data_IF_292737091992
#
_entry.id   IF_292737091992
#
_cell.length_a   1.000
_cell.length_b   1.000
_cell.length_c   1.000
_cell.angle_alpha   90.00
_cell.angle_beta   90.00
_cell.angle_gamma   90.00
#
_symmetry.space_group_name_H-M   'P 1'
#
loop_
_entity.id
_entity.type
_entity.pdbx_description
1 polymer ?
#
# COMPACT_ATOMS: atom_id res chain seq x y z
N UNK A 1 51.38 -12.21 -34.14
CA UNK A 1 50.46 -11.15 -33.84
C UNK A 1 49.57 -11.16 -32.32
N UNK A 2 49.64 -10.91 -31.16
CA UNK A 2 49.27 -11.18 -30.10
C UNK A 2 47.96 -10.50 -30.81
N UNK A 3 46.77 -11.45 -30.46
CA UNK A 3 45.52 -10.64 -30.48
C UNK A 3 45.09 -9.74 -28.80
N UNK A 4 44.87 -8.29 -29.32
CA UNK A 4 44.25 -7.85 -28.22
C UNK A 4 43.02 -8.78 -26.94
N UNK A 5 43.36 -9.20 -26.00
CA UNK A 5 42.50 -9.84 -25.24
C UNK A 5 41.02 -8.38 -25.54
N UNK A 6 39.96 -9.80 -25.66
CA UNK A 6 38.81 -9.12 -26.06
C UNK A 6 37.98 -8.49 -24.25
N UNK A 7 38.43 -7.46 -24.48
CA UNK A 7 38.14 -6.56 -22.88
C UNK A 7 36.64 -7.59 -22.48
N UNK A 8 36.34 -7.57 -21.17
CA UNK A 8 35.37 -8.31 -21.26
C UNK A 8 33.98 -7.61 -21.28
N UNK A 9 34.03 -6.06 -20.95
CA UNK A 9 32.90 -5.22 -20.81
C UNK A 9 32.53 -4.89 -22.51
N UNK A 10 33.29 -5.46 -22.96
CA UNK A 10 32.20 -5.46 -25.04
C UNK A 10 31.27 -6.78 -25.34
N UNK A 11 30.42 -6.48 -24.29
CA UNK A 11 29.28 -7.43 -24.67
C UNK A 11 28.56 -6.47 -24.66
N UNK A 12 27.13 -6.92 -26.20
CA UNK A 12 25.85 -6.35 -25.91
C UNK A 12 24.83 -6.29 -24.86
N UNK A 13 24.80 -7.25 -24.35
CA UNK A 13 24.24 -6.88 -23.01
C UNK A 13 24.46 -5.78 -22.50
N UNK A 14 26.06 -5.67 -22.28
CA UNK A 14 26.51 -4.34 -20.79
C UNK A 14 25.90 -3.28 -21.75
N UNK A 15 25.96 -3.21 -23.11
CA UNK A 15 26.01 -1.76 -23.85
C UNK A 15 24.18 -1.87 -23.54
N UNK A 16 23.59 -2.44 -24.05
CA UNK A 16 22.20 -2.26 -23.75
C UNK A 16 21.73 -1.85 -22.25
N UNK A 17 22.67 -2.56 -21.22
CA UNK A 17 22.24 -1.81 -19.68
C UNK A 17 22.69 -0.85 -19.46
N UNK A 18 23.72 -0.22 -20.29
CA UNK A 18 24.41 1.13 -19.80
C UNK A 18 23.75 2.01 -20.71
N UNK A 19 23.01 1.63 -21.47
CA UNK A 19 22.01 2.93 -22.83
C UNK A 19 20.84 2.93 -21.87
N UNK A 20 19.99 1.47 -21.03
CA UNK A 20 18.82 2.00 -20.34
C UNK A 20 18.94 2.35 -19.15
N UNK A 21 20.40 2.27 -18.05
CA UNK A 21 20.98 3.14 -17.36
C UNK A 21 20.73 4.65 -17.34
N UNK A 22 21.30 5.06 -18.91
CA UNK A 22 21.18 6.16 -18.96
C UNK A 22 20.35 6.85 -19.38
N UNK A 23 19.52 6.26 -20.28
CA UNK A 23 17.51 6.86 -20.73
C UNK A 23 17.18 7.04 -19.43
N UNK A 24 17.20 5.69 -18.47
CA UNK A 24 16.27 5.66 -17.66
C UNK A 24 16.70 7.11 -16.51
N UNK A 25 18.11 7.42 -16.08
CA UNK A 25 18.46 8.64 -15.08
C UNK A 25 17.38 10.11 -16.21
N UNK A 26 17.63 9.56 -17.18
CA UNK A 26 17.69 11.02 -18.38
C UNK A 26 16.21 11.28 -17.76
N UNK A 27 15.29 10.29 -17.93
CA UNK A 27 13.72 10.35 -17.83
C UNK A 27 13.29 10.78 -16.59
N UNK A 28 14.07 10.30 -15.75
CA UNK A 28 13.66 10.56 -14.25
C UNK A 28 13.89 11.91 -13.88
N UNK A 29 15.07 12.39 -14.24
CA UNK A 29 15.46 14.17 -13.76
C UNK A 29 14.41 14.87 -15.07
N UNK A 30 14.22 14.57 -16.11
CA UNK A 30 13.40 15.06 -16.51
C UNK A 30 11.93 15.37 -16.21
N UNK A 31 11.22 14.32 -15.62
CA UNK A 31 10.10 13.70 -14.96
C UNK A 31 10.09 14.30 -13.95
N UNK A 32 11.07 14.70 -12.78
CA UNK A 32 10.88 15.10 -11.78
C UNK A 32 10.98 16.76 -11.60
N UNK A 33 11.60 17.18 -13.06
CA UNK A 33 11.75 18.13 -13.30
C UNK A 33 10.30 19.04 -13.48
N UNK A 34 9.47 17.99 -14.29
CA UNK A 34 8.41 18.26 -14.95
C UNK A 34 7.09 18.35 -13.40
N UNK A 35 7.29 17.14 -12.89
CA UNK A 35 6.54 17.29 -11.46
C UNK A 35 6.37 18.64 -10.28
N UNK A 36 7.99 18.65 -10.44
CA UNK A 36 8.05 20.14 -9.77
C UNK A 36 7.40 21.39 -9.80
N UNK A 37 7.48 21.55 -11.73
CA UNK A 37 6.90 22.63 -12.16
C UNK A 37 5.21 22.30 -12.20
N UNK A 38 5.08 21.36 -12.13
CA UNK A 38 3.62 21.50 -12.67
C UNK A 38 2.83 21.69 -11.57
N UNK A 39 1.68 22.18 -11.49
CA UNK A 39 1.37 23.08 -10.02
C UNK A 39 -0.17 21.39 -9.85
N UNK A 40 -0.47 20.95 -10.78
CA UNK A 40 -1.37 19.59 -10.56
C UNK A 40 -1.22 18.57 -11.47
N UNK A 41 0.36 17.68 -11.33
CA UNK A 41 0.69 16.64 -11.88
C UNK A 41 -0.16 15.71 -11.71
N UNK A 42 -0.77 14.66 -13.61
CA UNK A 42 -1.26 13.78 -13.68
C UNK A 42 -0.62 12.39 -12.80
N UNK A 43 -1.60 11.76 -12.55
CA UNK A 43 -1.44 10.25 -11.63
C UNK A 43 -0.80 9.75 -12.22
N UNK A 44 -0.63 9.68 -13.56
CA UNK A 44 0.26 8.80 -14.28
C UNK A 44 2.00 9.24 -14.28
N UNK A 45 2.54 10.64 -14.16
CA UNK A 45 3.37 11.16 -14.49
C UNK A 45 4.12 10.53 -12.68
N UNK A 46 3.38 9.95 -11.59
CA UNK A 46 4.16 9.96 -10.65
C UNK A 46 4.26 8.39 -10.88
N UNK A 47 3.59 7.24 -11.72
CA UNK A 47 3.48 6.01 -11.84
C UNK A 47 4.99 6.31 -12.91
N UNK A 48 5.21 6.85 -13.67
CA UNK A 48 6.39 6.63 -14.79
C UNK A 48 7.57 7.16 -13.89
N UNK A 49 7.59 8.24 -12.75
CA UNK A 49 8.73 8.31 -12.63
C UNK A 49 9.42 8.01 -11.49
N UNK A 50 8.34 7.71 -10.36
CA UNK A 50 8.33 6.80 -9.03
C UNK A 50 8.36 5.16 -9.43
N UNK A 51 8.13 4.40 -10.32
CA UNK A 51 7.48 2.94 -10.14
C UNK A 51 8.17 2.34 -11.62
N UNK A 52 7.61 3.27 -12.66
CA UNK A 52 8.42 2.20 -13.82
C UNK A 52 9.71 2.61 -14.15
N UNK A 53 10.47 3.72 -14.38
CA UNK A 53 11.39 3.97 -14.70
C UNK A 53 12.41 3.95 -13.54
N UNK A 54 12.21 3.57 -11.97
CA UNK A 54 13.68 3.01 -11.55
C UNK A 54 13.08 1.81 -11.55
N UNK A 55 12.70 0.58 -11.64
CA UNK A 55 12.28 -0.53 -12.15
C UNK A 55 13.23 -0.88 -13.71
N UNK A 56 13.13 0.35 -14.35
CA UNK A 56 13.81 -0.06 -15.54
C UNK A 56 15.81 -0.04 -15.41
N UNK A 57 15.67 1.58 -14.67
CA UNK A 57 16.93 1.60 -14.00
C UNK A 57 17.68 0.51 -13.08
N UNK A 58 17.22 -0.22 -12.52
CA UNK A 58 17.52 -1.50 -11.43
C UNK A 58 17.98 -2.62 -12.73
N UNK A 59 16.91 -3.18 -13.63
CA UNK A 59 16.66 -4.04 -14.71
C UNK A 59 18.41 -3.59 -15.60
N UNK A 60 18.41 -2.32 -16.08
CA UNK A 60 19.59 -2.21 -16.59
C UNK A 60 20.79 -2.21 -15.50
N UNK A 61 20.93 -1.98 -14.94
CA UNK A 61 22.36 -2.26 -13.63
C UNK A 61 22.38 -3.66 -13.65
N UNK A 62 21.43 -4.30 -13.60
CA UNK A 62 21.39 -6.31 -13.31
C UNK A 62 22.08 -6.69 -15.04
N UNK A 63 21.55 -5.87 -16.04
CA UNK A 63 21.85 -6.30 -17.74
C UNK A 63 23.57 -6.15 -17.57
N UNK A 64 24.25 -5.29 -16.97
CA UNK A 64 25.36 -4.59 -16.83
C UNK A 64 26.05 -6.11 -15.89
N UNK A 65 25.93 -6.28 -14.72
CA UNK A 65 26.42 -7.34 -14.42
C UNK A 65 26.52 -8.95 -14.63
N UNK A 66 25.17 -8.87 -15.30
CA UNK A 66 24.51 -10.64 -15.74
C UNK A 66 25.80 -9.83 -17.47
N UNK A 67 25.59 -9.42 -17.53
CA UNK A 67 26.51 -9.23 -19.11
C UNK A 67 28.40 -9.07 -18.46
N UNK A 68 28.69 -8.95 -17.98
CA UNK A 68 30.32 -9.10 -17.35
C UNK A 68 30.18 -10.29 -16.85
N UNK A 69 29.18 -11.07 -16.36
CA UNK A 69 29.72 -12.47 -15.46
C UNK A 69 29.30 -13.35 -16.61
N UNK A 70 28.19 -13.24 -17.98
CA UNK A 70 28.25 -14.10 -18.74
C UNK A 70 29.27 -14.15 -19.95
N UNK A 71 30.02 -12.83 -19.83
CA UNK A 71 31.27 -12.47 -20.62
C UNK A 71 32.24 -13.67 -19.77
N UNK A 72 32.84 -13.14 -19.07
CA UNK A 72 33.36 -14.04 -18.05
C UNK A 72 33.27 -15.42 -18.28
N UNK A 73 32.30 -15.60 -18.06
CA UNK A 73 32.07 -17.20 -17.58
C UNK A 73 32.32 -17.69 -19.63
N UNK A 74 31.14 -17.61 -20.69
CA UNK A 74 32.44 -17.53 -22.07
C UNK A 74 33.29 -17.54 -21.97
N UNK A 75 34.42 -16.75 -21.66
CA UNK A 75 36.00 -16.94 -21.36
C UNK A 75 36.58 -17.57 -20.86
N UNK A 76 35.63 -18.19 -19.36
CA UNK A 76 36.27 -19.25 -18.75
C UNK A 76 36.04 -20.66 -19.29
N UNK A 77 35.00 -20.54 -19.79
CA UNK A 77 34.63 -22.30 -20.85
C UNK A 77 35.54 -22.44 -22.77
N UNK A 78 35.42 -21.10 -22.51
CA UNK A 78 36.49 -21.27 -24.36
C UNK A 78 37.67 -21.45 -23.82
N UNK A 79 38.49 -21.16 -22.77
CA UNK A 79 40.03 -21.41 -22.92
C UNK A 79 40.60 -22.10 -22.15
N UNK A 80 39.87 -22.92 -21.50
CA UNK A 80 40.12 -24.40 -20.48
C UNK A 80 40.89 -23.85 -19.49
N UNK A 81 41.73 -24.53 -18.58
CA UNK A 81 42.94 -24.77 -17.59
C UNK A 81 44.07 -23.85 -18.04
N UNK A 82 44.34 -23.91 -19.16
CA UNK A 82 45.88 -23.24 -20.04
C UNK A 82 45.30 -21.63 -20.43
N UNK A 83 44.33 -20.72 -20.22
CA UNK A 83 43.90 -20.10 -20.85
C UNK A 83 44.50 -18.95 -20.00
N UNK A 84 45.77 -18.09 -20.22
CA UNK A 84 46.15 -17.23 -19.52
C UNK A 84 44.91 -15.70 -19.22
N UNK A 85 44.26 -15.95 -19.06
CA UNK A 85 43.12 -14.67 -18.76
C UNK A 85 43.15 -14.81 -17.47
N UNK A 86 43.79 -12.99 -16.98
CA UNK A 86 43.60 -12.60 -15.55
C UNK A 86 42.27 -12.77 -14.92
N UNK A 87 41.51 -14.18 -14.30
CA UNK A 87 40.07 -14.21 -14.10
C UNK A 87 39.87 -13.16 -13.00
N UNK A 88 40.77 -12.48 -12.06
CA UNK A 88 40.57 -11.34 -11.26
C UNK A 88 40.84 -10.30 -11.94
N UNK A 89 40.06 -9.00 -11.45
CA UNK A 89 40.24 -7.44 -11.76
C UNK A 89 41.46 -7.89 -10.87
N UNK A 90 42.70 -7.39 -11.76
CA UNK A 90 43.98 -6.72 -11.20
C UNK A 90 43.71 -5.56 -10.62
N UNK A 91 43.06 -5.42 -9.06
CA UNK A 91 43.03 -3.72 -8.43
C UNK A 91 44.61 -3.14 -8.24
N UNK A 92 45.49 -2.79 -8.68
CA UNK A 92 46.72 -1.96 -8.61
C UNK A 92 46.69 -0.70 -8.31
N UNK A 93 46.64 -0.32 -7.57
CA UNK A 93 46.36 1.17 -7.38
C UNK A 93 47.52 2.27 -7.66
N UNK A 94 48.63 1.92 -7.63
CA UNK A 94 49.65 2.60 -8.22
C UNK A 94 49.55 3.02 -9.70
N UNK A 95 49.05 2.21 -10.52
CA UNK A 95 48.52 2.37 -11.98
C UNK A 95 47.45 3.91 -11.69
N UNK A 96 47.62 5.01 -12.25
CA UNK A 96 46.78 6.09 -12.68
C UNK A 96 45.43 5.38 -13.27
N UNK A 97 45.55 4.90 -13.97
CA UNK A 97 44.08 3.86 -14.93
C UNK A 97 43.25 3.12 -14.01
N UNK A 98 43.48 2.53 -12.84
CA UNK A 98 42.91 1.95 -12.10
C UNK A 98 42.53 2.66 -11.05
N UNK A 99 43.26 4.24 -10.47
CA UNK A 99 42.70 4.91 -9.42
C UNK A 99 41.67 5.60 -9.92
N UNK A 100 41.81 5.71 -11.86
CA UNK A 100 40.34 6.91 -12.16
C UNK A 100 39.14 5.65 -12.12
N UNK A 101 39.48 4.66 -12.66
CA UNK A 101 38.36 3.60 -12.66
C UNK A 101 37.60 3.58 -11.62
N UNK A 102 38.86 3.33 -10.67
CA UNK A 102 37.80 3.24 -8.98
C UNK A 102 37.22 4.52 -8.30
N UNK A 103 37.84 5.52 -8.36
CA UNK A 103 37.19 6.76 -8.28
C UNK A 103 36.03 7.08 -9.19
N UNK A 104 35.82 6.87 -10.46
CA UNK A 104 34.25 6.85 -11.11
C UNK A 104 33.55 5.80 -10.59
N UNK A 105 33.49 4.57 -10.31
CA UNK A 105 32.90 3.47 -9.93
C UNK A 105 32.36 4.39 -7.99
N UNK A 106 33.06 4.23 -7.30
CA UNK A 106 33.32 4.94 -6.13
C UNK A 106 31.96 6.25 -6.07
N UNK A 107 32.28 6.80 -6.66
CA UNK A 107 31.90 8.09 -7.08
C UNK A 107 29.91 7.75 -7.65
N UNK A 108 30.24 6.72 -8.68
CA UNK A 108 29.00 6.39 -9.49
C UNK A 108 28.26 5.56 -8.19
N UNK A 109 28.91 4.80 -6.91
CA UNK A 109 27.74 3.94 -6.52
C UNK A 109 27.39 4.78 -5.30
N UNK A 110 28.19 5.91 -4.81
CA UNK A 110 28.14 7.06 -3.83
C UNK A 110 26.86 8.01 -4.32
N UNK A 111 26.67 7.97 -5.84
CA UNK A 111 25.55 8.88 -6.07
C UNK A 111 24.33 7.89 -5.94
N UNK A 112 24.53 6.53 -6.72
CA UNK A 112 24.02 5.79 -6.96
C UNK A 112 22.56 5.11 -6.38
N UNK A 113 23.05 5.05 -4.90
CA UNK A 113 22.81 4.27 -3.37
C UNK A 113 21.77 5.11 -2.96
N UNK A 114 22.03 6.49 -2.80
CA UNK A 114 21.15 7.32 -2.14
C UNK A 114 20.30 7.57 -3.27
N UNK A 115 20.73 7.91 -4.60
CA UNK A 115 19.85 8.48 -5.10
C UNK A 115 18.51 7.17 -5.57
N UNK A 116 18.40 6.17 -5.43
CA UNK A 116 17.91 4.50 -5.88
C UNK A 116 16.88 4.77 -4.45
N UNK A 117 17.19 4.82 -2.77
CA UNK A 117 17.18 4.83 -2.05
C UNK A 117 16.08 5.62 -1.64
N UNK A 118 16.11 7.37 -2.16
CA UNK A 118 15.38 8.11 -3.15
C UNK A 118 14.28 7.83 -3.55
N UNK A 119 14.63 7.70 -4.50
CA UNK A 119 13.26 6.69 -5.80
C UNK A 119 12.49 5.83 -4.71
N UNK A 120 13.05 5.17 -4.12
CA UNK A 120 12.40 3.70 -3.94
C UNK A 120 11.26 4.38 -2.47
N UNK A 121 12.03 5.20 -1.55
CA UNK A 121 10.79 5.81 -0.77
C UNK A 121 9.56 7.07 -1.46
N UNK A 122 10.07 7.43 -2.22
CA UNK A 122 8.98 8.16 -3.29
C UNK A 122 8.36 7.39 -3.64
N UNK A 123 8.52 5.82 -4.29
CA UNK A 123 8.06 5.10 -4.84
C UNK A 123 6.90 4.38 -3.79
N UNK A 124 7.64 4.29 -2.90
CA UNK A 124 6.58 3.62 -1.63
C UNK A 124 5.60 4.71 -1.42
N UNK A 125 6.04 6.26 -1.12
CA UNK A 125 4.78 7.01 -0.75
C UNK A 125 4.12 6.99 -1.84
N UNK A 126 4.05 7.28 -2.82
CA UNK A 126 3.62 7.57 -4.20
C UNK A 126 2.22 6.00 -3.68
N UNK A 127 2.82 4.73 -3.96
CA UNK A 127 2.05 3.75 -4.30
C UNK A 127 1.05 3.93 -2.79
N UNK A 128 1.31 4.69 -2.04
CA UNK A 128 -0.05 4.17 -0.67
C UNK A 128 -0.98 5.85 -0.35
N UNK A 129 -0.63 6.66 -1.82
CA UNK A 129 -1.30 7.74 -2.16
C UNK A 129 -2.96 7.35 -2.63
N UNK A 130 -3.91 8.22 -2.02
CA UNK A 130 -4.89 8.32 -2.52
C UNK A 130 -4.56 8.29 -4.56
N UNK A 131 -3.89 9.03 -4.69
CA UNK A 131 -4.05 9.26 -6.51
C UNK A 131 -3.68 7.92 -7.14
N UNK A 132 -2.89 7.39 -6.06
CA UNK A 132 -2.20 5.55 -6.65
C UNK A 132 -3.60 4.54 -6.72
N UNK A 133 -4.18 4.91 -5.93
CA UNK A 133 -5.15 3.93 -5.46
C UNK A 133 -6.82 4.32 -5.98
N UNK A 134 -7.17 5.51 -6.09
CA UNK A 134 -8.27 5.91 -6.80
C UNK A 134 -8.05 6.44 -8.13
N UNK A 135 -7.36 6.67 -8.86
CA UNK A 135 -6.89 7.56 -10.51
C UNK A 135 -6.51 6.78 -11.12
N UNK A 136 -5.28 5.69 -10.76
CA UNK A 136 -4.56 4.59 -11.55
C UNK A 136 -5.09 3.95 -12.00
N UNK A 137 -5.94 3.15 -10.86
CA UNK A 137 -6.93 1.92 -11.08
C UNK A 137 -8.39 2.29 -11.33
N UNK A 138 -8.61 4.20 -11.96
CA UNK A 138 -9.92 4.09 -11.73
C UNK A 138 -10.78 3.70 -12.37
N UNK A 139 -11.12 2.44 -13.08
CA UNK A 139 -12.17 1.51 -13.75
C UNK A 139 -12.70 1.04 -13.04
N UNK A 140 -11.30 0.41 -11.75
CA UNK A 140 -11.69 -1.26 -11.23
C UNK A 140 -12.50 -0.12 -9.98
N UNK A 141 -11.74 1.03 -9.20
CA UNK A 141 -11.65 2.05 -7.99
C UNK A 141 -12.48 2.98 -7.85
N UNK A 142 -12.93 3.52 -9.13
CA UNK A 142 -13.90 4.29 -9.21
C UNK A 142 -15.43 4.53 -7.72
N UNK A 143 -16.09 3.20 -7.66
CA UNK A 143 -17.04 3.79 -6.71
C UNK A 143 -16.66 3.73 -5.23
N UNK A 144 -15.30 3.38 -4.73
CA UNK A 144 -14.41 3.43 -4.02
C UNK A 144 -13.69 4.96 -3.73
N UNK A 145 -13.74 5.26 -4.49
CA UNK A 145 -12.99 6.63 -4.79
C UNK A 145 -13.67 7.90 -4.49
N UNK A 146 -14.76 7.83 -5.09
CA UNK A 146 -15.79 8.68 -5.40
C UNK A 146 -16.61 8.50 -3.70
N UNK A 147 -16.96 7.23 -3.10
CA UNK A 147 -17.55 7.73 -1.87
C UNK A 147 -16.69 7.65 -0.98
N UNK A 148 -14.91 7.73 -0.85
CA UNK A 148 -13.96 8.41 -0.35
C UNK A 148 -14.17 9.77 0.07
N UNK A 149 -13.83 10.23 -1.11
CA UNK A 149 -13.85 11.58 -1.92
C UNK A 149 -15.48 12.73 -0.84
N UNK A 150 -16.20 12.10 -0.75
CA UNK A 150 -17.47 12.41 -0.35
C UNK A 150 -17.74 12.31 1.69
N UNK A 151 -16.80 11.29 1.98
CA UNK A 151 -16.67 10.37 3.21
C UNK A 151 -15.74 12.16 4.17
N UNK A 152 -16.09 11.76 5.42
CA UNK A 152 -15.39 12.53 6.65
C UNK A 152 -13.98 12.11 6.44
N UNK A 153 -13.88 11.15 5.69
CA UNK A 153 -12.37 10.42 5.89
C UNK A 153 -11.45 11.19 4.75
N UNK A 154 -12.22 11.88 3.20
CA UNK A 154 -11.49 12.15 2.14
C UNK A 154 -10.18 12.56 2.16
N UNK A 155 -9.80 13.53 3.11
CA UNK A 155 -8.38 14.21 3.60
C UNK A 155 -7.36 13.32 4.23
N UNK A 156 -8.13 11.64 4.49
CA UNK A 156 -7.17 10.56 5.12
C UNK A 156 -6.94 10.05 3.94
N UNK A 157 -5.60 9.54 4.02
CA UNK A 157 -4.82 8.34 3.07
C UNK A 157 -5.47 7.08 3.05
N UNK A 158 -6.06 6.45 1.98
CA UNK A 158 -6.35 4.70 1.62
C UNK A 158 -5.92 4.14 2.48
N UNK A 159 -4.42 4.14 2.55
CA UNK A 159 -2.89 3.44 3.04
C UNK A 159 -3.11 3.37 4.31
N UNK A 160 -3.77 4.30 5.42
CA UNK A 160 -3.79 4.63 6.87
C UNK A 160 -5.09 4.04 6.95
N UNK A 161 -5.85 3.28 6.47
CA UNK A 161 -6.91 2.25 6.64
C UNK A 161 -6.78 0.81 6.07
N UNK A 162 -5.77 0.49 4.85
CA UNK A 162 -6.10 -0.71 4.79
C UNK A 162 -4.55 -1.21 4.02
N UNK A 163 -3.43 -0.68 4.30
CA UNK A 163 -2.08 -0.93 3.94
C UNK A 163 -1.54 -1.23 5.53
N UNK A 164 -1.60 -0.11 6.41
CA UNK A 164 -1.22 -0.21 7.59
C UNK A 164 0.11 0.28 8.08
N UNK A 165 1.17 0.68 9.13
CA UNK A 165 2.26 0.41 9.36
C UNK A 165 2.55 -0.21 9.84
N UNK A 166 5.01 -0.22 9.47
CA UNK A 166 5.02 -1.28 9.90
C UNK A 166 5.70 -2.02 8.74
N UNK A 167 7.22 -2.68 8.42
CA UNK A 167 7.87 -3.78 7.47
C UNK A 167 6.98 -4.98 7.40
N UNK A 168 6.37 -5.52 7.98
CA UNK A 168 5.63 -6.60 7.74
C UNK A 168 4.45 -6.48 7.38
N UNK A 169 3.45 -5.40 7.44
CA UNK A 169 2.10 -4.96 6.73
C UNK A 169 2.46 -4.41 5.69
N UNK A 170 3.84 -3.81 5.09
CA UNK A 170 4.39 -3.38 4.22
C UNK A 170 3.92 -4.28 2.91
N UNK A 171 5.43 -5.28 3.37
CA UNK A 171 5.36 -6.59 3.06
C UNK A 171 4.17 -7.20 2.36
N UNK A 172 3.35 -6.97 3.36
CA UNK A 172 1.87 -8.16 2.97
C UNK A 172 1.48 -7.46 2.06
N UNK A 173 1.20 -6.17 1.97
CA UNK A 173 0.56 -5.40 1.42
C UNK A 173 0.72 -5.24 0.09
N UNK A 174 2.07 -5.16 -0.60
CA UNK A 174 2.73 -4.86 -1.68
C UNK A 174 2.26 -6.36 -2.56
N UNK A 175 2.34 -7.32 -1.66
CA UNK A 175 2.47 -8.57 -2.28
C UNK A 175 0.72 -8.94 -2.62
N UNK A 176 0.16 -8.26 -1.48
CA UNK A 176 -1.61 -8.62 -2.04
C UNK A 176 -1.62 -7.82 -3.08
N UNK A 177 -1.36 -6.54 -3.15
CA UNK A 177 -1.33 -5.35 -4.59
C UNK A 177 -0.83 -6.31 -5.77
N UNK A 178 0.12 -6.44 -5.81
CA UNK A 178 0.52 -8.16 -6.95
C UNK A 178 -0.46 -8.39 -7.63
N UNK A 179 -1.15 -9.53 -6.37
CA UNK A 179 -2.12 -9.82 -6.78
C UNK A 179 -3.71 -9.46 -7.40
N UNK A 180 -3.54 -8.29 -6.87
CA UNK A 180 -4.40 -7.34 -7.00
C UNK A 180 -4.38 -7.06 -8.54
N UNK A 181 -3.00 -6.52 -9.11
CA UNK A 181 -2.50 -5.92 -10.67
C UNK A 181 -3.10 -6.85 -11.33
N UNK A 182 -2.46 -8.17 -10.80
CA UNK A 182 -2.81 -9.03 -11.80
C UNK A 182 -4.27 -9.75 -12.17
N UNK A 183 -5.25 -10.04 -10.84
CA UNK A 183 -6.58 -9.95 -10.86
C UNK A 183 -7.12 -9.00 -12.25
N UNK A 184 -6.52 -7.55 -12.39
CA UNK A 184 -6.54 -6.22 -12.47
C UNK A 184 -6.83 -7.03 -14.49
N UNK A 185 -5.09 -7.45 -14.52
CA UNK A 185 -4.82 -7.60 -16.02
C UNK A 185 -5.51 -8.62 -16.85
N UNK A 186 -5.85 -9.68 -15.57
CA UNK A 186 -6.43 -11.24 -16.32
C UNK A 186 -8.32 -10.93 -16.13
N UNK A 187 -8.83 -9.35 -15.67
CA UNK A 187 -10.05 -9.55 -15.74
C UNK A 187 -10.86 -10.66 -14.27
N UNK A 188 -10.03 -11.10 -13.84
CA UNK A 188 -10.65 -12.42 -12.81
C UNK A 188 -10.97 -11.80 -11.75
N UNK A 189 -11.77 -10.92 -11.54
CA UNK A 189 -12.05 -10.14 -9.97
C UNK A 189 -13.71 -10.21 -9.95
N UNK A 190 -14.01 -10.53 -8.81
CA UNK A 190 -15.80 -10.26 -8.51
C UNK A 190 -16.10 -8.78 -8.89
N UNK A 191 -17.50 -8.95 -9.27
CA UNK A 191 -18.25 -7.70 -9.66
C UNK A 191 -19.54 -7.86 -8.76
N UNK A 192 -20.15 -7.29 -8.01
CA UNK A 192 -19.43 -6.27 -7.34
C UNK A 192 -18.04 -6.81 -6.47
N UNK A 193 -17.23 -5.71 -5.90
CA UNK A 193 -16.27 -5.96 -5.47
C UNK A 193 -16.01 -5.93 -3.80
N UNK A 194 -16.34 -7.53 -3.19
CA UNK A 194 -17.17 -7.66 -1.71
C UNK A 194 -16.03 -6.31 -0.90
N UNK A 195 -16.67 -6.23 0.47
CA UNK A 195 -15.90 -5.65 1.45
C UNK A 195 -14.85 -5.91 1.97
N UNK A 196 -13.43 -5.43 2.04
CA UNK A 196 -12.59 -5.80 2.46
C UNK A 196 -12.77 -6.11 4.51
N UNK A 197 -13.87 -7.11 4.76
CA UNK A 197 -14.00 -6.78 6.19
C UNK A 197 -13.46 -7.87 6.90
N UNK A 198 -12.81 -9.02 5.81
CA UNK A 198 -12.38 -9.89 6.88
C UNK A 198 -10.73 -9.97 6.67
N UNK A 199 -10.44 -8.86 6.21
CA UNK A 199 -9.03 -8.19 5.80
C UNK A 199 -8.66 -7.01 7.01
N UNK A 200 -9.57 -6.17 7.44
CA UNK A 200 -9.68 -4.99 7.90
C UNK A 200 -8.61 -5.35 9.47
N UNK A 201 -7.94 -4.51 9.11
CA UNK A 201 -7.01 -4.11 10.92
C UNK A 201 -7.90 -3.95 11.71
N UNK A 202 -7.08 -4.47 13.15
CA UNK A 202 -7.94 -4.14 14.39
C UNK A 202 -8.04 -2.39 14.66
N UNK A 203 -9.64 -2.28 14.95
CA UNK A 203 -9.63 -0.76 15.49
C UNK A 203 -8.87 0.45 15.93
N UNK A 204 -8.04 -0.62 17.11
CA UNK A 204 -7.06 0.06 17.59
C UNK A 204 -5.63 0.45 16.72
N UNK A 205 -5.76 0.18 15.89
CA UNK A 205 -4.17 0.31 14.73
C UNK A 205 -4.66 0.86 13.67
N UNK A 206 -5.98 1.09 13.45
CA UNK A 206 -6.89 2.20 12.54
C UNK A 206 -7.54 3.20 13.13
N UNK A 207 -8.32 3.00 13.35
CA UNK A 207 -9.97 3.96 13.84
C UNK A 207 -9.21 5.08 15.32
N UNK A 208 -8.46 4.25 16.05
CA UNK A 208 -8.23 4.50 17.49
C UNK A 208 -7.30 5.34 17.36
N UNK A 209 -6.67 5.69 16.57
CA UNK A 209 -5.36 6.56 16.32
C UNK A 209 -5.55 8.10 16.13
N UNK A 210 -7.15 8.42 15.67
CA UNK A 210 -7.90 9.77 15.16
C UNK A 210 -8.74 9.62 16.58
N UNK A 211 -9.55 8.49 16.45
CA UNK A 211 -10.74 8.62 17.14
C UNK A 211 -10.65 7.58 18.57
N UNK A 212 -10.39 8.55 19.57
CA UNK A 212 -10.12 7.62 21.28
C UNK A 212 -11.30 7.34 21.34
N UNK A 213 -11.34 6.05 22.32
CA UNK A 213 -12.53 5.66 22.97
C UNK A 213 -13.13 6.48 24.04
N UNK A 214 -12.18 6.89 25.13
CA UNK A 214 -12.59 7.77 25.79
C UNK A 214 -12.92 8.70 25.53
N UNK A 215 -13.00 9.55 24.80
CA UNK A 215 -13.25 10.94 24.29
C UNK A 215 -15.13 10.80 24.49
N UNK A 216 -16.04 12.08 25.23
CA UNK A 216 -16.95 11.79 25.02
C UNK A 216 -17.90 12.67 24.22
N UNK A 217 -18.51 11.81 23.57
CA UNK A 217 -19.20 13.35 22.21
C UNK A 217 -20.91 13.37 22.68
N UNK A 218 -21.36 13.09 24.45
CA UNK A 218 -22.60 13.31 24.23
C UNK A 218 -23.72 13.24 23.51
N UNK A 219 -25.02 13.65 23.62
CA UNK A 219 -26.24 14.01 22.10
C UNK A 219 -25.58 14.62 21.20
N UNK A 220 -25.99 14.20 20.32
CA UNK A 220 -25.26 14.85 19.04
C UNK A 220 -26.87 14.94 17.69
N UNK A 221 -27.15 16.10 17.62
CA UNK A 221 -28.20 15.86 16.69
C UNK A 221 -28.36 15.61 15.24
N UNK A 222 -28.08 15.06 14.74
CA UNK A 222 -28.05 14.87 13.30
C UNK A 222 -29.67 14.74 12.21
N UNK A 223 -29.24 15.57 11.13
CA UNK A 223 -30.26 16.22 10.47
C UNK A 223 -29.45 14.95 9.07
N UNK A 224 -30.45 14.31 8.75
CA UNK A 224 -30.36 13.54 7.74
C UNK A 224 -31.55 13.68 6.77
N UNK A 225 -31.00 14.61 5.61
CA UNK A 225 -31.59 14.98 4.59
C UNK A 225 -32.55 14.37 3.73
N UNK A 226 -33.52 13.74 3.38
CA UNK A 226 -34.04 13.15 2.59
C UNK A 226 -35.32 14.09 1.34
N UNK A 227 -35.10 13.71 0.21
CA UNK A 227 -35.79 14.42 -0.75
C UNK A 227 -36.97 13.33 -1.20
N UNK A 228 -37.81 14.07 -1.10
CA UNK A 228 -39.69 13.34 -1.67
C UNK A 228 -38.81 12.96 -3.29
N UNK A 229 -40.01 11.85 -3.98
CA UNK A 229 -39.66 10.89 -4.94
C UNK A 229 -40.83 11.95 -6.05
N UNK A 230 -40.85 13.15 -6.08
CA UNK A 230 -40.96 14.80 -6.90
C UNK A 230 -40.53 15.07 -7.76
N UNK A 231 -41.06 15.70 -8.72
CA UNK A 231 -40.30 16.40 -9.76
C UNK A 231 -39.50 17.52 -9.37
N UNK A 232 -39.76 18.44 -7.58
CA UNK A 232 -39.63 19.36 -7.15
C UNK A 232 -38.24 19.10 -6.64
N UNK A 233 -37.81 17.67 -6.32
CA UNK A 233 -37.39 17.27 -5.17
C UNK A 233 -37.29 17.72 -3.88
N UNK A 234 -38.22 18.05 -3.35
CA UNK A 234 -38.89 18.54 -2.07
C UNK A 234 -37.94 17.71 -0.84
N UNK A 235 -37.33 19.17 -0.47
CA UNK A 235 -36.73 18.40 0.74
C UNK A 235 -37.39 18.18 1.94
N UNK A 236 -37.33 16.89 2.44
CA UNK A 236 -37.44 16.38 4.16
C UNK A 236 -36.83 15.52 4.94
N UNK A 237 -36.41 16.77 5.38
CA UNK A 237 -35.39 16.16 6.54
C UNK A 237 -36.01 15.89 7.46
N UNK A 238 -35.08 14.56 8.04
CA UNK A 238 -35.33 13.36 9.32
C UNK A 238 -34.44 14.03 10.44
N UNK A 239 -34.69 14.73 11.44
CA UNK A 239 -33.70 15.22 12.42
C UNK A 239 -33.81 13.75 13.57
N UNK A 240 -32.31 13.26 14.04
CA UNK A 240 -32.67 12.62 15.05
C UNK A 240 -31.50 12.91 16.08
N UNK A 241 -32.11 12.91 17.37
CA UNK A 241 -31.21 12.75 18.72
C UNK A 241 -30.16 11.87 18.86
N UNK A 242 -29.13 11.37 17.98
CA UNK A 242 -28.17 10.47 18.52
C UNK A 242 -27.61 10.07 19.98
N UNK A 243 -27.43 8.87 20.62
CA UNK A 243 -27.72 9.32 21.54
C UNK A 243 -25.57 8.29 22.11
N UNK A 244 -24.67 9.41 21.85
CA UNK A 244 -23.55 8.67 20.66
C UNK A 244 -22.95 8.07 22.38
N UNK A 245 -22.62 9.18 23.17
CA UNK A 245 -22.20 9.17 24.66
C UNK A 245 -20.58 9.00 24.98
N UNK A 246 -20.31 8.18 25.31
CA UNK A 246 -18.75 7.94 25.88
C UNK A 246 -18.53 7.15 27.01
N UNK A 247 -17.33 7.25 27.27
CA UNK A 247 -16.32 6.39 28.38
C UNK A 247 -15.32 7.14 29.05
N UNK A 248 -15.61 8.56 29.38
CA UNK A 248 -15.00 9.59 30.18
C UNK A 248 -15.41 9.58 31.25
N UNK A 249 -14.99 9.09 32.59
CA UNK A 249 -15.71 9.08 33.87
C UNK A 249 -15.49 10.57 34.53
N UNK A 250 -14.44 11.45 33.97
CA UNK A 250 -14.42 12.68 34.30
C UNK A 250 -15.38 13.49 34.03
N UNK A 251 -16.11 13.47 32.80
CA UNK A 251 -17.20 14.15 31.67
C UNK A 251 -18.81 13.56 32.51
N UNK A 252 -18.84 12.47 32.42
CA UNK A 252 -20.73 11.86 32.77
C UNK A 252 -20.40 10.51 32.78
N UNK A 253 -21.00 9.57 33.95
CA UNK A 253 -20.85 8.12 33.60
C UNK A 253 -21.04 7.82 32.32
N UNK A 254 -20.55 6.41 32.17
CA UNK A 254 -20.60 5.78 30.73
C UNK A 254 -21.72 5.72 30.09
N UNK A 255 -22.28 6.17 29.22
CA UNK A 255 -23.60 5.85 28.73
C UNK A 255 -23.27 6.23 27.11
N UNK A 256 -24.82 5.69 26.57
CA UNK A 256 -24.89 6.09 24.98
C UNK A 256 -24.90 4.74 24.44
N UNK A 257 -25.05 4.72 22.98
CA UNK A 257 -24.88 3.96 22.07
C UNK A 257 -23.72 3.57 21.39
N UNK A 258 -22.47 4.20 21.93
CA UNK A 258 -20.91 3.66 21.52
C UNK A 258 -20.45 2.37 22.14
N UNK A 259 -21.25 1.21 22.32
CA UNK A 259 -20.57 0.37 23.22
C UNK A 259 -19.54 -0.48 23.01
N UNK A 260 -19.16 -0.60 21.00
CA UNK A 260 -17.58 -0.97 21.24
C UNK A 260 -16.29 -0.29 21.58
N UNK A 261 -16.87 1.26 22.46
CA UNK A 261 -16.03 1.80 22.88
C UNK A 261 -16.08 1.61 24.22
N UNK A 262 -16.88 0.72 24.31
CA UNK A 262 -16.98 1.24 26.46
C UNK A 262 -15.83 -0.21 26.87
N UNK A 263 -14.74 0.14 27.15
CA UNK A 263 -13.38 -0.79 27.67
C UNK A 263 -14.38 -1.36 28.27
N UNK A 264 -14.68 -1.55 29.41
CA UNK A 264 -15.49 -2.60 30.06
C UNK A 264 -16.75 -3.50 30.00
N UNK A 265 -16.75 -3.69 28.42
CA UNK A 265 -17.68 -4.69 27.56
C UNK A 265 -16.83 -5.42 26.45
N UNK A 266 -16.90 -7.07 26.22
CA UNK A 266 -16.40 -7.29 25.00
C UNK A 266 -17.82 -7.45 24.46
N UNK A 267 -18.06 -7.05 23.42
CA UNK A 267 -19.40 -7.29 22.21
C UNK A 267 -18.10 -8.68 21.59
N UNK A 268 -19.17 -9.32 21.08
CA UNK A 268 -19.39 -10.39 20.31
C UNK A 268 -20.65 -10.58 19.61
N UNK A 269 -20.42 -10.56 17.86
CA UNK A 269 -21.58 -10.92 17.54
C UNK A 269 -21.09 -12.22 16.08
N UNK A 270 -22.09 -12.84 15.58
CA UNK A 270 -22.14 -13.61 14.34
C UNK A 270 -22.98 -12.76 13.40
N UNK A 271 -22.50 -12.98 12.02
CA UNK A 271 -23.19 -12.56 11.28
C UNK A 271 -23.91 -13.53 10.42
N UNK A 272 -24.66 -14.02 9.69
CA UNK A 272 -25.05 -15.05 8.81
C UNK A 272 -24.66 -14.79 7.07
N UNK A 273 -24.44 -13.39 6.79
CA UNK A 273 -24.52 -13.27 5.38
C UNK A 273 -22.93 -12.74 5.65
N UNK A 274 -22.14 -13.04 3.70
CA UNK A 274 -20.83 -12.58 4.14
C UNK A 274 -20.09 -11.26 4.13
N UNK A 275 -21.62 -10.13 4.47
CA UNK A 275 -20.98 -8.53 4.31
C UNK A 275 -21.50 -8.01 5.78
N UNK A 276 -21.73 -8.87 6.81
CA UNK A 276 -21.85 -8.91 8.49
C UNK A 276 -22.79 -7.79 8.20
N UNK A 277 -23.90 -7.64 7.75
CA UNK A 277 -25.07 -6.78 7.40
C UNK A 277 -26.42 -7.60 8.28
N UNK A 278 -26.56 -8.63 8.27
CA UNK A 278 -27.23 -9.98 8.94
C UNK A 278 -26.62 -10.24 10.39
N UNK A 279 -27.12 -9.58 11.44
CA UNK A 279 -26.19 -9.90 12.81
C UNK A 279 -27.35 -10.46 13.86
N UNK A 280 -28.00 -11.58 13.70
CA UNK A 280 -28.70 -12.48 14.49
C UNK A 280 -28.74 -12.64 16.11
N UNK A 281 -27.76 -12.28 16.18
CA UNK A 281 -26.88 -12.64 17.67
C UNK A 281 -25.20 -11.72 18.08
N UNK A 282 -25.79 -11.48 19.12
CA UNK A 282 -24.76 -10.49 19.70
C UNK A 282 -24.73 -10.79 20.71
N UNK A 283 -23.46 -11.11 22.17
CA UNK A 283 -22.97 -11.39 23.10
C UNK A 283 -22.43 -10.14 23.75
N UNK A 284 -22.72 -9.83 24.94
CA UNK A 284 -22.00 -8.71 25.78
C UNK A 284 -21.57 -9.33 27.03
N UNK A 285 -20.22 -9.05 27.07
CA UNK A 285 -19.77 -9.20 28.13
C UNK A 285 -19.36 -8.05 29.18
N UNK A 286 -19.72 -8.34 30.61
CA UNK A 286 -19.12 -7.32 31.67
C UNK A 286 -18.07 -7.71 32.11
N UNK A 287 -16.90 -6.84 31.73
CA UNK A 287 -15.12 -7.28 32.81
C UNK A 287 -15.38 -7.07 33.89
N UNK A 288 -16.32 -6.08 34.60
CA UNK A 288 -16.26 -5.98 35.93
C UNK A 288 -17.43 -6.80 36.42
N UNK A 289 -18.47 -7.42 36.28
CA UNK A 289 -19.09 -8.31 36.92
C UNK A 289 -19.27 -9.77 36.64
N UNK A 290 -18.67 -9.78 35.18
CA UNK A 290 -18.43 -11.21 34.36
C UNK A 290 -20.02 -11.10 33.52
N UNK A 291 -20.63 -10.53 33.43
CA UNK A 291 -22.12 -10.49 33.60
C UNK A 291 -22.70 -10.78 31.98
N UNK A 292 -23.02 -11.78 31.73
CA UNK A 292 -23.75 -11.72 30.37
C UNK A 292 -24.93 -11.70 29.43
N UNK A 293 -24.94 -10.58 28.08
CA UNK A 293 -26.02 -10.38 27.74
C UNK A 293 -26.32 -10.88 26.57
N UNK A 294 -26.82 -11.93 25.88
CA UNK A 294 -26.90 -11.90 24.78
C UNK A 294 -29.05 -11.18 23.85
N UNK A 295 -28.23 -10.95 23.05
CA UNK A 295 -29.40 -10.40 22.22
C UNK A 295 -29.69 -11.25 20.74
N UNK A 296 -30.86 -11.58 20.41
CA UNK A 296 -31.39 -12.25 19.20
C UNK A 296 -32.12 -11.59 18.55
N UNK A 297 -32.22 -11.50 17.74
CA UNK A 297 -33.48 -11.27 16.20
C UNK A 297 -33.96 -12.66 15.69
N UNK A 298 -33.37 -13.57 15.85
CA UNK A 298 -33.59 -15.22 14.81
C UNK A 298 -35.04 -16.04 15.49
N UNK A 299 -35.51 -15.55 16.95
CA UNK A 299 -36.66 -15.92 17.79
C UNK A 299 -36.14 -16.74 18.28
N UNK A 300 -35.09 -17.24 18.91
CA UNK A 300 -34.42 -18.40 19.60
C UNK A 300 -34.04 -17.58 20.88
N UNK A 301 -34.02 -18.14 21.93
CA UNK A 301 -33.44 -17.93 23.52
C UNK A 301 -32.48 -17.73 23.55
N UNK A 302 -31.86 -17.09 24.74
CA UNK A 302 -30.32 -16.24 25.26
C UNK A 302 -29.64 -18.09 25.50
N UNK A 303 -30.64 -19.46 25.49
CA UNK A 303 -30.12 -20.60 26.15
C UNK A 303 -30.26 -21.58 25.28
N UNK A 304 -30.24 -21.07 23.80
CA UNK A 304 -30.39 -22.34 22.56
C UNK A 304 -29.13 -21.64 22.04
N UNK A 305 -28.05 -22.86 21.22
CA UNK A 305 -27.28 -22.25 20.31
C UNK A 305 -26.98 -20.99 19.78
N UNK A 306 -25.74 -20.58 19.54
CA UNK A 306 -25.18 -19.39 18.15
C UNK A 306 -25.65 -20.10 17.34
N UNK A 307 -26.46 -19.19 16.21
CA UNK A 307 -26.55 -19.51 14.99
C UNK A 307 -25.58 -19.83 14.42
N UNK A 308 -25.34 -20.67 13.10
CA UNK A 308 -24.19 -20.78 12.18
C UNK A 308 -23.81 -19.33 11.56
N UNK A 309 -22.35 -19.29 11.35
CA UNK A 309 -22.12 -17.95 11.09
C UNK A 309 -20.35 -17.42 11.35
N UNK A 310 -20.58 -16.34 10.74
CA UNK A 310 -18.76 -15.66 10.32
C UNK A 310 -19.09 -14.66 12.21
N UNK A 311 -17.95 -15.33 13.26
CA UNK A 311 -17.93 -14.69 14.39
C UNK A 311 -16.91 -13.50 13.85
#
# INVERSE_FOLDING_TARGET
MATRPRRAWRNVLTYTGGILVALSLLFIVNLLFLDLVTPEPSAYLGMFTFLILPVVLILGVLLIVVGLLFARFRMWWRNGEEGTVEYYPRIDLNLPGHRKVLMIVAGAICLMIPFVGFMSYEGYHYTDSNEFCGRVCHQVMKPQYVAHERSPHSRVECATCHIGRGASWYVKSKLSGLRQVKAVLLDSYPRPIPPAIRELRPARETCERCHWPQKFYGNQLITINHFAADEASTPRPIQMMMKTGGNDPSVAPPSGVHWHMALGHTIEFIATDEALQDIPWVRATDHETGAQRIYRSDGLTSKDPPPDGQL
#
